data_IF_578473081545
#
_entry.id   IF_578473081545
#
_cell.length_a   1.000
_cell.length_b   1.000
_cell.length_c   1.000
_cell.angle_alpha   90.00
_cell.angle_beta   90.00
_cell.angle_gamma   90.00
#
_symmetry.space_group_name_H-M   'P 1'
#
loop_
_entity.id
_entity.type
_entity.pdbx_description
1 polymer ?
#
# COMPACT_ATOMS: atom_id res chain seq x y z
N UNK A 1 -23.27 -7.46 18.22
CA UNK A 1 -22.75 -7.21 17.07
C UNK A 1 -22.24 -8.49 16.52
N UNK A 2 -22.67 -9.28 15.63
CA UNK A 2 -21.50 -10.43 15.09
C UNK A 2 -21.51 -9.48 14.32
N UNK A 3 -19.22 -9.72 14.33
CA UNK A 3 -18.46 -9.25 13.07
C UNK A 3 -18.41 -10.90 12.52
N UNK A 4 -18.48 -10.85 11.24
CA UNK A 4 -17.81 -11.79 10.47
C UNK A 4 -16.78 -11.58 9.73
N UNK A 5 -15.59 -12.16 9.68
CA UNK A 5 -14.32 -11.82 9.62
C UNK A 5 -13.28 -13.14 9.24
N UNK A 6 -13.31 -12.85 7.59
CA UNK A 6 -12.70 -13.89 6.79
C UNK A 6 -11.18 -13.51 6.29
N UNK A 7 -10.36 -14.29 6.03
CA UNK A 7 -8.84 -14.06 6.45
C UNK A 7 -8.52 -14.91 4.98
N UNK A 8 -7.99 -14.32 3.81
CA UNK A 8 -7.87 -14.70 2.88
C UNK A 8 -6.32 -14.97 2.54
N UNK A 9 -5.52 -15.84 2.35
CA UNK A 9 -4.13 -16.02 2.01
C UNK A 9 -3.98 -16.31 0.10
N UNK A 10 -3.90 -15.71 -0.64
CA UNK A 10 -3.29 -15.14 -1.89
C UNK A 10 -3.21 -14.07 -2.52
N UNK A 11 -2.06 -14.21 -3.81
CA UNK A 11 -1.72 -13.30 -4.60
C UNK A 11 -2.54 -11.86 -4.70
N UNK A 12 -2.93 -11.27 -4.01
CA UNK A 12 -3.83 -9.86 -4.38
C UNK A 12 -3.87 -9.57 -5.58
N UNK A 13 -2.92 -9.60 -6.55
CA UNK A 13 -2.74 -9.59 -8.30
C UNK A 13 -4.00 -10.22 -8.50
N UNK A 14 -3.68 -12.14 -8.52
CA UNK A 14 -4.15 -12.61 -9.11
C UNK A 14 -5.87 -12.84 -9.07
N UNK A 15 -6.52 -13.40 -10.47
CA UNK A 15 -7.53 -13.90 -10.55
C UNK A 15 -8.21 -14.21 -9.28
N UNK A 16 -7.35 -15.32 -8.95
CA UNK A 16 -7.74 -16.60 -7.55
C UNK A 16 -8.16 -15.83 -6.71
N UNK A 17 -7.57 -14.55 -6.22
CA UNK A 17 -7.68 -13.84 -4.85
C UNK A 17 -9.14 -13.21 -5.57
N UNK A 18 -9.41 -12.75 -6.47
CA UNK A 18 -10.87 -12.15 -6.69
C UNK A 18 -11.84 -13.25 -6.84
N UNK A 19 -11.52 -14.25 -7.11
CA UNK A 19 -12.69 -15.56 -6.94
C UNK A 19 -12.61 -15.49 -5.40
N UNK A 20 -11.68 -15.68 -4.58
CA UNK A 20 -12.16 -15.86 -3.32
C UNK A 20 -12.58 -15.00 -2.41
N UNK A 21 -12.53 -13.61 -2.73
CA UNK A 21 -13.03 -12.85 -1.97
C UNK A 21 -14.62 -12.87 -2.52
N UNK A 22 -14.74 -12.68 -3.90
CA UNK A 22 -16.14 -12.60 -4.29
C UNK A 22 -16.75 -14.08 -3.80
N UNK A 23 -16.19 -14.80 -3.48
CA UNK A 23 -17.21 -16.27 -2.93
C UNK A 23 -17.58 -15.56 -1.06
N UNK A 24 -16.76 -14.93 -0.72
CA UNK A 24 -16.92 -14.46 0.81
C UNK A 24 -17.92 -13.74 0.90
N UNK A 25 -17.79 -12.44 -0.11
CA UNK A 25 -18.99 -11.62 -0.54
C UNK A 25 -20.32 -12.14 -0.67
N UNK A 26 -20.45 -12.83 -1.46
CA UNK A 26 -21.69 -14.26 -2.02
C UNK A 26 -21.90 -14.31 -0.33
N UNK A 27 -21.70 -15.53 0.31
CA UNK A 27 -21.82 -15.70 1.10
C UNK A 27 -21.91 -14.61 2.46
N UNK A 28 -21.74 -13.39 2.41
CA UNK A 28 -22.54 -12.45 3.14
C UNK A 28 -23.38 -11.34 2.85
N UNK A 29 -23.80 -12.34 1.43
CA UNK A 29 -25.01 -11.68 0.59
C UNK A 29 -24.54 -10.35 0.09
N UNK A 30 -23.29 -9.85 -0.24
CA UNK A 30 -23.29 -9.03 -0.56
C UNK A 30 -22.83 -9.00 -1.85
N UNK A 31 -22.53 -8.31 -3.03
CA UNK A 31 -22.19 -8.43 -4.50
C UNK A 31 -20.93 -7.54 -4.87
N UNK A 32 -20.28 -6.70 -3.71
CA UNK A 32 -19.48 -5.65 -3.82
C UNK A 32 -18.77 -5.30 -2.67
N UNK A 33 -17.86 -4.85 -2.43
CA UNK A 33 -17.26 -4.72 -1.20
C UNK A 33 -17.65 -2.89 -1.15
N UNK A 34 -17.93 -2.04 0.37
CA UNK A 34 -18.37 -0.78 0.77
C UNK A 34 -17.24 0.06 0.81
N UNK A 35 -15.87 -0.81 1.38
CA UNK A 35 -14.97 0.12 1.47
C UNK A 35 -13.48 -1.09 1.46
N UNK A 36 -12.44 -0.04 0.82
CA UNK A 36 -10.84 -0.58 0.44
C UNK A 36 -10.13 -0.43 0.97
N UNK A 37 -9.51 -0.68 1.92
CA UNK A 37 -8.18 -0.94 2.32
C UNK A 37 -6.45 -1.25 1.67
N UNK A 38 -6.23 -0.10 1.26
CA UNK A 38 -4.54 -1.15 0.69
C UNK A 38 -3.45 -0.51 0.99
N UNK A 39 -2.70 -0.91 1.93
CA UNK A 39 -1.50 -1.52 2.81
C UNK A 39 -0.47 -2.18 2.20
N UNK A 40 0.39 -1.99 0.76
CA UNK A 40 1.45 -2.44 0.69
C UNK A 40 2.39 -2.01 1.50
N UNK A 41 3.54 -3.70 1.07
CA UNK A 41 4.86 -3.07 1.57
C UNK A 41 4.92 -2.06 0.78
N UNK A 42 6.11 -1.22 1.59
CA UNK A 42 7.29 -0.03 1.49
C UNK A 42 8.16 0.03 0.44
N UNK A 43 7.69 -0.95 -1.00
CA UNK A 43 9.10 -1.69 -1.75
C UNK A 43 10.17 -2.55 -1.35
N UNK A 44 11.54 -2.44 -1.04
CA UNK A 44 11.55 -3.73 -0.40
C UNK A 44 12.34 -3.44 1.22
N UNK A 45 11.97 -2.40 1.94
CA UNK A 45 12.41 -2.06 3.17
C UNK A 45 11.86 -3.15 4.54
N UNK A 46 11.32 -4.17 4.00
CA UNK A 46 10.76 -5.16 4.88
C UNK A 46 10.38 -5.97 4.23
N UNK A 47 11.23 -7.71 3.71
CA UNK A 47 10.39 -8.77 3.25
C UNK A 47 9.92 -9.74 4.02
N UNK A 48 8.55 -9.28 3.48
CA UNK A 48 7.28 -10.51 4.09
C UNK A 48 7.76 -12.17 4.08
N UNK A 49 7.66 -12.03 2.50
CA UNK A 49 7.71 -13.61 2.58
C UNK A 49 9.06 -14.18 1.60
N UNK A 50 9.43 -15.25 1.30
CA UNK A 50 10.04 -15.32 -0.09
C UNK A 50 9.31 -15.98 -1.39
N UNK A 51 7.88 -15.48 -1.42
CA UNK A 51 7.61 -15.61 -2.56
C UNK A 51 7.86 -15.16 -3.72
N UNK A 52 7.91 -15.07 -4.96
CA UNK A 52 8.35 -13.85 -5.76
C UNK A 52 7.11 -12.92 -6.45
N UNK A 53 5.67 -13.41 -5.60
CA UNK A 53 4.64 -12.69 -6.13
C UNK A 53 4.48 -11.98 -5.13
N UNK A 54 5.06 -11.48 -3.54
CA UNK A 54 5.18 -10.54 -2.88
C UNK A 54 5.88 -9.37 -3.61
N UNK A 55 5.17 -8.09 -3.26
CA UNK A 55 5.33 -6.59 -3.94
C UNK A 55 6.89 -6.78 -3.09
N UNK A 56 7.08 -6.72 -1.69
CA UNK A 56 8.23 -6.60 -0.68
C UNK A 56 9.45 -7.42 -1.91
N UNK A 57 9.34 -8.43 -2.73
CA UNK A 57 10.47 -9.07 -3.62
C UNK A 57 10.56 -8.72 -4.73
N UNK A 58 10.21 -7.05 -5.52
CA UNK A 58 10.48 -7.09 -6.42
C UNK A 58 11.55 -6.49 -6.76
N UNK A 59 12.29 -6.57 -7.56
CA UNK A 59 14.14 -6.30 -8.45
C UNK A 59 14.32 -4.98 -8.62
N UNK A 60 12.68 -4.40 -8.87
CA UNK A 60 12.83 -2.61 -9.29
C UNK A 60 11.29 -2.24 -8.93
N UNK A 61 11.71 -0.57 -8.28
CA UNK A 61 10.73 -0.37 -8.01
C UNK A 61 9.44 -0.11 -9.16
N UNK A 62 9.94 -0.09 -10.74
CA UNK A 62 9.34 0.18 -11.29
C UNK A 62 8.23 -0.90 -11.40
N UNK A 63 8.55 -2.31 -11.31
CA UNK A 63 7.96 -3.80 -11.10
C UNK A 63 6.82 -3.63 -9.66
N UNK A 64 7.41 -3.43 -9.04
CA UNK A 64 6.53 -2.95 -7.75
C UNK A 64 5.64 -1.97 -7.98
N UNK A 65 5.22 -0.83 -8.69
CA UNK A 65 4.41 -0.04 -9.47
C UNK A 65 3.16 -0.62 -10.30
N UNK A 66 3.95 -1.24 -10.88
CA UNK A 66 2.95 -2.38 -11.82
C UNK A 66 2.86 -3.80 -10.99
N UNK A 67 3.05 -4.38 -10.45
CA UNK A 67 2.41 -5.19 -9.74
C UNK A 67 1.62 -4.47 -8.35
N UNK A 68 1.68 -3.21 -7.65
CA UNK A 68 0.88 -2.87 -7.00
C UNK A 68 -0.55 -2.09 -7.84
N UNK A 69 -0.25 -1.93 -9.19
CA UNK A 69 -1.40 -1.06 -10.11
C UNK A 69 -1.97 -2.48 -10.74
N UNK A 70 -1.85 -3.48 -10.56
CA UNK A 70 -2.73 -4.54 -10.65
C UNK A 70 -3.67 -5.16 -9.14
N UNK A 71 -2.85 -5.18 -8.28
CA UNK A 71 -3.39 -5.17 -6.89
C UNK A 71 -4.49 -4.25 -6.67
N UNK A 72 -4.75 -3.07 -6.64
CA UNK A 72 -5.32 -1.68 -7.11
C UNK A 72 -6.50 -2.07 -8.47
N UNK A 73 -6.29 -2.36 -8.99
CA UNK A 73 -7.13 -3.34 -10.17
C UNK A 73 -8.06 -3.97 -9.81
N UNK A 74 -7.55 -5.02 -9.02
CA UNK A 74 -8.64 -5.97 -8.20
C UNK A 74 -9.50 -5.49 -7.41
N UNK A 75 -9.13 -4.46 -6.45
CA UNK A 75 -9.68 -3.72 -5.58
C UNK A 75 -10.66 -2.72 -6.24
N UNK A 76 -10.53 -2.04 -7.40
CA UNK A 76 -10.86 -1.23 -7.95
C UNK A 76 -12.68 -1.76 -8.56
N UNK A 77 -12.38 -3.49 -9.33
CA UNK A 77 -13.12 -3.80 -9.51
C UNK A 77 -14.44 -4.56 -8.62
N UNK A 78 -13.98 -4.85 -7.29
CA UNK A 78 -14.87 -5.60 -6.50
C UNK A 78 -15.26 -4.35 -5.63
N UNK A 79 -14.56 -3.32 -5.79
CA UNK A 79 -15.15 -1.90 -4.66
C UNK A 79 -16.59 -1.67 -5.62
N UNK A 80 -17.60 -1.47 -4.96
CA UNK A 80 -18.90 -0.57 -5.03
C UNK A 80 -18.86 0.93 -6.06
N UNK A 81 -19.74 0.79 -6.76
CA UNK A 81 -19.55 2.45 -7.56
C UNK A 81 -19.83 3.65 -6.58
N UNK A 82 -19.64 4.54 -5.83
CA UNK A 82 -20.06 5.83 -5.60
C UNK A 82 -18.66 5.42 -4.00
N UNK A 83 -18.47 4.58 -3.59
CA UNK A 83 -17.46 4.16 -2.03
C UNK A 83 -16.19 4.46 -2.01
N UNK A 84 -15.37 4.26 -0.98
CA UNK A 84 -14.05 5.04 -0.76
C UNK A 84 -13.30 3.75 -1.03
N UNK A 85 -12.42 3.91 -1.40
CA UNK A 85 -10.49 3.02 -0.79
C UNK A 85 -9.94 4.53 -0.54
N UNK A 86 -9.02 3.61 0.80
CA UNK A 86 -7.93 4.03 1.17
C UNK A 86 -6.80 3.64 0.93
N UNK A 87 -5.40 4.45 0.86
CA UNK A 87 -4.49 3.66 0.46
C UNK A 87 -3.48 4.66 1.71
N UNK A 88 -2.55 3.69 2.09
CA UNK A 88 -1.56 3.98 3.41
C UNK A 88 -0.46 3.47 3.12
N UNK A 89 0.37 4.22 3.18
CA UNK A 89 1.51 4.34 1.97
C UNK A 89 2.36 5.20 2.78
N UNK A 90 4.30 5.12 2.76
CA UNK A 90 5.17 6.08 3.16
C UNK A 90 6.08 6.29 2.28
N UNK A 91 7.18 6.92 1.59
CA UNK A 91 8.18 6.74 0.62
C UNK A 91 9.36 6.28 1.18
N UNK A 92 10.30 5.80 0.43
CA UNK A 92 11.95 5.08 0.80
C UNK A 92 12.42 6.03 0.30
N UNK A 93 13.90 5.56 0.50
CA UNK A 93 15.21 5.49 -0.05
C UNK A 93 15.95 4.26 -0.34
N UNK A 94 16.14 4.16 -1.61
CA UNK A 94 16.84 2.85 -2.74
C UNK A 94 18.25 4.23 -3.19
N UNK A 95 19.30 3.39 -2.81
CA UNK A 95 20.56 4.52 -3.35
C UNK A 95 20.76 5.80 -3.20
N UNK A 96 20.41 5.99 -1.72
CA UNK A 96 20.21 7.63 -1.80
C UNK A 96 19.52 8.66 -2.47
N UNK A 97 18.25 7.82 -3.27
CA UNK A 97 17.79 8.35 -3.77
C UNK A 97 16.11 8.30 -3.07
N UNK A 98 15.17 9.69 -3.33
CA UNK A 98 13.78 9.46 -2.88
C UNK A 98 13.15 8.31 -3.94
N UNK A 99 12.15 7.71 -3.28
CA UNK A 99 11.71 6.82 -3.92
C UNK A 99 9.91 7.48 -3.51
N UNK A 100 9.31 8.18 -4.55
CA UNK A 100 8.08 8.61 -3.82
C UNK A 100 7.00 7.96 -3.94
N UNK A 101 6.98 6.78 -3.11
CA UNK A 101 5.84 5.30 -3.33
C UNK A 101 4.43 6.17 -2.81
N UNK A 102 4.29 6.79 -2.51
CA UNK A 102 2.92 7.47 -2.25
C UNK A 102 2.34 8.44 -3.01
N UNK A 103 2.81 8.77 -4.19
CA UNK A 103 2.54 9.60 -5.25
C UNK A 103 2.48 8.73 -6.55
N UNK A 104 3.44 8.46 -6.56
CA UNK A 104 3.37 7.07 -7.90
C UNK A 104 2.06 6.19 -7.70
N UNK A 105 2.12 5.66 -6.27
CA UNK A 105 1.07 4.43 -6.33
C UNK A 105 -0.41 5.82 -6.50
N UNK A 106 -0.33 6.60 -5.43
CA UNK A 106 -1.78 7.57 -5.95
C UNK A 106 -2.19 7.89 -7.50
N UNK A 107 -0.76 7.97 -8.26
CA UNK A 107 -1.09 7.79 -9.86
C UNK A 107 -1.20 6.92 -10.49
N UNK A 108 -1.23 5.30 -10.26
CA UNK A 108 -1.58 4.24 -10.80
C UNK A 108 -3.50 4.30 -10.48
N UNK A 109 -3.44 4.61 -8.73
CA UNK A 109 -4.99 4.71 -8.40
C UNK A 109 -6.09 5.72 -9.77
N UNK A 110 -5.62 7.13 -9.51
CA UNK A 110 -6.22 7.62 -10.28
C UNK A 110 -6.27 7.27 -11.70
N UNK A 111 -5.53 7.03 -11.99
CA UNK A 111 -5.33 6.30 -13.86
C UNK A 111 -5.99 5.10 -14.18
N UNK A 112 -6.73 4.70 -12.99
CA UNK A 112 -7.55 3.37 -12.73
C UNK A 112 -9.20 3.62 -12.58
N UNK A 113 -9.35 5.42 -12.21
CA UNK A 113 -10.53 5.94 -12.39
C UNK A 113 -10.91 6.65 -11.23
N UNK A 114 -9.97 5.96 -9.82
CA UNK A 114 -10.28 6.59 -8.76
C UNK A 114 -10.35 7.87 -8.70
N UNK A 115 -10.71 8.43 -7.94
CA UNK A 115 -10.81 10.19 -7.91
C UNK A 115 -9.96 10.28 -6.61
N UNK A 116 -9.10 10.94 -5.92
CA UNK A 116 -8.63 11.57 -5.36
C UNK A 116 -9.55 12.35 -4.13
N UNK A 117 -10.03 12.27 -3.36
CA UNK A 117 -10.81 13.31 -2.35
C UNK A 117 -9.81 13.54 -1.04
N UNK A 118 -8.32 13.27 -0.63
CA UNK A 118 -7.75 14.21 0.73
C UNK A 118 -6.66 12.87 0.66
N UNK A 119 -5.60 13.92 1.22
CA UNK A 119 -4.39 13.20 1.65
C UNK A 119 -4.12 13.44 3.51
N UNK A 120 -3.90 12.67 3.73
CA UNK A 120 -3.79 12.83 5.34
C UNK A 120 -2.18 12.29 5.01
N UNK A 121 -1.52 13.10 6.16
CA UNK A 121 -0.16 13.26 6.30
C UNK A 121 -0.44 12.52 8.23
N UNK A 122 0.02 11.00 8.07
CA UNK A 122 0.02 10.57 9.39
C UNK A 122 1.94 10.74 10.31
N UNK A 123 2.00 11.04 11.21
CA UNK A 123 3.02 11.34 12.09
C UNK A 123 3.05 10.02 12.48
N UNK A 124 4.30 9.30 12.31
CA UNK A 124 4.74 7.93 13.00
C UNK A 124 6.17 8.57 13.68
N UNK A 125 5.60 8.11 15.40
CA UNK A 125 5.93 8.57 16.36
C UNK A 125 7.03 7.11 16.61
N UNK A 126 7.86 7.16 17.55
CA UNK A 126 8.80 5.66 17.95
C UNK A 126 9.44 4.81 16.64
N UNK A 127 9.15 5.39 15.71
CA UNK A 127 10.10 4.60 14.53
C UNK A 127 11.18 4.58 14.47
N UNK A 128 12.06 5.27 15.53
CA UNK A 128 13.45 5.39 15.57
C UNK A 128 13.90 3.77 15.76
N UNK A 129 13.44 2.98 16.54
CA UNK A 129 14.04 1.57 16.44
C UNK A 129 13.98 0.78 15.98
N UNK A 130 13.45 0.78 14.22
CA UNK A 130 13.57 -0.13 13.16
C UNK A 130 15.12 0.66 12.38
N UNK A 131 15.80 1.83 12.82
CA UNK A 131 16.94 2.28 12.04
C UNK A 131 18.00 2.24 12.73
N UNK A 132 18.29 1.33 13.32
CA UNK A 132 19.70 1.05 14.92
C UNK A 132 19.41 1.64 15.71
N UNK A 133 20.25 1.48 16.99
CA UNK A 133 20.26 1.75 18.43
C UNK A 133 20.84 3.01 18.71
N UNK A 134 20.90 4.18 17.64
CA UNK A 134 21.30 5.01 17.89
C UNK A 134 20.89 6.20 16.86
N UNK A 135 19.50 6.80 17.29
CA UNK A 135 19.26 8.19 16.95
C UNK A 135 19.82 9.42 16.31
N UNK A 136 21.25 9.18 16.92
CA UNK A 136 22.61 10.11 16.83
C UNK A 136 22.97 9.68 15.19
N UNK A 137 22.85 8.24 14.78
CA UNK A 137 24.25 7.46 13.65
C UNK A 137 23.02 7.97 12.53
N UNK A 138 21.94 7.81 12.70
CA UNK A 138 21.26 8.11 11.24
C UNK A 138 20.99 9.89 11.09
N UNK A 139 20.79 10.67 12.21
CA UNK A 139 20.87 12.19 12.25
C UNK A 139 22.71 12.53 11.13
N UNK A 140 23.45 11.59 11.83
CA UNK A 140 24.67 12.07 11.20
C UNK A 140 25.07 11.14 9.88
N UNK A 141 24.55 10.42 9.48
CA UNK A 141 24.27 9.75 8.11
C UNK A 141 23.21 10.57 7.36
N UNK A 142 22.21 10.95 7.55
CA UNK A 142 20.87 11.83 7.21
C UNK A 142 21.85 13.24 6.47
N UNK A 143 22.44 13.72 7.66
CA UNK A 143 23.39 15.46 7.50
C UNK A 143 24.43 15.01 6.25
N UNK A 144 25.56 14.05 6.41
CA UNK A 144 26.22 13.70 5.63
C UNK A 144 25.96 12.90 4.20
N UNK A 145 24.84 12.51 4.33
CA UNK A 145 24.19 11.77 3.11
C UNK A 145 23.26 12.81 2.08
N UNK A 146 22.65 13.60 2.61
CA UNK A 146 22.05 14.95 1.97
C UNK A 146 20.73 14.53 2.20
N UNK A 147 19.89 13.29 2.87
CA UNK A 147 18.64 12.53 3.07
C UNK A 147 17.71 13.39 4.29
N UNK A 148 16.48 13.23 4.43
CA UNK A 148 15.78 13.32 4.99
C UNK A 148 15.26 11.71 5.79
N UNK A 149 15.03 11.92 7.24
CA UNK A 149 14.28 10.57 7.76
C UNK A 149 13.09 10.74 7.72
N UNK A 150 12.14 10.12 6.96
CA UNK A 150 10.94 9.93 6.80
C UNK A 150 10.22 9.91 8.63
N UNK A 151 9.32 10.58 9.23
CA UNK A 151 8.46 10.39 10.24
C UNK A 151 6.93 10.05 10.17
N UNK A 152 7.04 10.10 8.47
CA UNK A 152 5.51 10.08 8.21
C UNK A 152 4.95 9.53 7.03
N UNK A 153 3.80 8.78 7.21
CA UNK A 153 3.26 7.84 6.04
C UNK A 153 1.94 8.51 5.56
N UNK A 154 1.04 8.24 4.45
CA UNK A 154 -0.02 8.90 3.52
C UNK A 154 -0.90 8.23 4.15
N UNK A 155 -1.85 8.71 4.49
CA UNK A 155 -3.34 8.06 3.86
C UNK A 155 -4.22 8.71 3.15
N UNK A 156 -4.42 8.56 1.93
CA UNK A 156 -4.76 8.60 0.70
C UNK A 156 -6.09 8.26 0.76
N UNK A 157 -7.04 9.08 0.13
CA UNK A 157 -8.59 8.50 0.27
C UNK A 157 -9.22 8.89 -1.27
N UNK A 158 -9.83 7.78 -1.80
CA UNK A 158 -10.51 7.94 -3.02
C UNK A 158 -11.50 7.70 -2.84
N UNK A 159 -12.49 7.77 -3.98
CA UNK A 159 -13.66 7.51 -4.45
C UNK A 159 -14.21 6.99 -5.62
N UNK A 160 -14.49 5.66 -5.67
CA UNK A 160 -14.56 4.92 -6.91
C UNK A 160 -15.79 5.74 -7.89
N UNK A 161 -15.57 6.32 -9.39
CA UNK A 161 -17.30 6.52 -9.90
C UNK A 161 -17.42 5.74 -10.84
#
# INVERSE_FOLDING_TARGET
LVTDVRIICADSASEEAKEKIQASLDIMREEKAQFLILHPPYDDIIKFSDKKEDLSNCDTTEEFYDLFAKVAKNGYDMLEKGRFAALIIGDSYKNSEVQPLGFECMARMMALGFKLKGIIVKDIQGNERAKGKTANLWRYRALAGGFFIFKHEYVMIFEKK
#
